data_IF_034942900615
#
_entry.id   IF_034942900615
#
_cell.length_a   1.000
_cell.length_b   1.000
_cell.length_c   1.000
_cell.angle_alpha   90.00
_cell.angle_beta   90.00
_cell.angle_gamma   90.00
#
_symmetry.space_group_name_H-M   'P 1'
#
loop_
_entity.id
_entity.type
_entity.pdbx_description
1 polymer ?
#
# COMPACT_ATOMS: atom_id res chain seq x y z
N UNK A 1 -16.54 1.31 -27.96
CA UNK A 1 -16.47 3.06 -27.73
C UNK A 1 -16.86 2.69 -25.74
N UNK A 2 -16.24 3.22 -24.79
CA UNK A 2 -16.32 3.03 -23.60
C UNK A 2 -17.53 3.57 -23.07
N UNK A 3 -18.46 2.52 -22.53
CA UNK A 3 -19.91 2.59 -22.24
C UNK A 3 -19.69 3.19 -20.09
N UNK A 4 -18.73 3.57 -19.70
CA UNK A 4 -19.31 3.56 -18.39
C UNK A 4 -19.13 5.15 -18.42
N UNK A 5 -18.77 5.73 -19.07
CA UNK A 5 -18.51 7.78 -18.53
C UNK A 5 -17.20 7.83 -17.49
N UNK A 6 -16.39 6.90 -17.20
CA UNK A 6 -15.41 7.02 -16.57
C UNK A 6 -14.06 7.23 -17.34
N UNK A 7 -13.31 8.21 -16.70
CA UNK A 7 -12.19 8.69 -16.90
C UNK A 7 -10.85 7.32 -16.56
N UNK A 8 -10.74 6.38 -17.60
CA UNK A 8 -9.71 5.60 -17.27
C UNK A 8 -8.70 6.28 -17.76
N UNK A 9 -7.87 6.60 -16.49
CA UNK A 9 -6.41 6.90 -16.65
C UNK A 9 -5.77 5.69 -16.65
N UNK A 10 -5.15 5.67 -18.03
CA UNK A 10 -4.28 4.16 -18.03
C UNK A 10 -3.50 4.00 -17.68
N UNK A 11 -2.72 3.48 -16.25
CA UNK A 11 -1.63 3.47 -16.02
C UNK A 11 -0.34 3.52 -16.85
N UNK A 12 0.27 4.79 -16.82
CA UNK A 12 1.30 5.13 -18.34
C UNK A 12 1.99 4.04 -17.80
N UNK A 13 2.91 4.07 -18.93
CA UNK A 13 4.18 2.84 -19.73
C UNK A 13 5.01 2.46 -18.13
N UNK A 14 4.77 3.20 -17.20
CA UNK A 14 5.62 2.81 -16.08
C UNK A 14 5.10 1.68 -15.32
N UNK A 15 6.05 0.79 -15.09
CA UNK A 15 6.04 -0.02 -14.15
C UNK A 15 5.65 0.27 -12.82
N UNK A 16 4.59 -0.60 -12.11
CA UNK A 16 4.18 -0.17 -10.73
C UNK A 16 4.79 -1.17 -9.74
N UNK A 17 5.53 -0.32 -8.70
CA UNK A 17 6.69 -1.03 -7.72
C UNK A 17 5.83 -0.51 -6.21
N UNK A 18 5.83 -1.29 -5.48
CA UNK A 18 5.70 -1.33 -4.38
C UNK A 18 6.48 -2.02 -3.15
N UNK A 19 6.84 -1.38 -1.86
CA UNK A 19 8.04 -1.82 -1.21
C UNK A 19 7.18 -1.94 0.11
N UNK A 20 7.21 -3.41 0.39
CA UNK A 20 6.92 -3.27 2.30
C UNK A 20 7.71 -4.08 2.93
N UNK A 21 8.06 -3.81 4.35
CA UNK A 21 9.20 -4.55 5.43
C UNK A 21 8.12 -4.52 6.44
N UNK A 22 8.08 -5.71 7.13
CA UNK A 22 7.15 -6.18 8.02
C UNK A 22 8.19 -6.72 9.21
N UNK A 23 8.29 -5.96 10.61
CA UNK A 23 8.69 -7.05 11.92
C UNK A 23 7.72 -6.87 12.73
N UNK A 24 7.93 -8.17 12.79
CA UNK A 24 6.63 -8.51 14.11
C UNK A 24 7.52 -10.26 14.69
N UNK A 25 7.05 -10.51 15.94
CA UNK A 25 7.71 -10.91 17.49
C UNK A 25 6.60 -12.31 16.82
N UNK A 26 7.70 -13.33 17.43
CA UNK A 26 7.06 -14.82 17.35
C UNK A 26 5.68 -15.21 18.26
N UNK A 27 5.58 -14.10 19.29
CA UNK A 27 4.27 -14.08 20.09
C UNK A 27 3.53 -13.77 19.44
N UNK A 28 3.38 -12.97 18.30
CA UNK A 28 2.20 -12.41 17.69
C UNK A 28 1.77 -10.85 18.69
N UNK A 29 2.37 -10.71 19.41
CA UNK A 29 1.61 -9.94 20.49
C UNK A 29 1.88 -8.18 19.75
N UNK A 30 2.59 -7.94 18.82
CA UNK A 30 2.95 -6.47 17.89
C UNK A 30 3.86 -6.83 16.94
N UNK A 31 2.68 -6.52 15.77
CA UNK A 31 3.48 -6.93 14.32
C UNK A 31 3.37 -5.00 13.85
N UNK A 32 4.66 -4.90 13.45
CA UNK A 32 4.45 -3.27 12.59
C UNK A 32 5.16 -3.72 11.51
N UNK A 33 3.91 -3.39 10.29
CA UNK A 33 4.21 -3.07 8.84
C UNK A 33 4.65 -1.84 8.44
N UNK A 34 5.50 -1.62 7.60
CA UNK A 34 6.20 -0.52 6.34
C UNK A 34 5.62 -1.09 5.20
N UNK A 35 5.13 0.33 4.37
CA UNK A 35 4.51 0.03 3.49
C UNK A 35 5.12 1.28 2.58
N UNK A 36 5.78 0.99 1.47
CA UNK A 36 6.51 2.23 0.66
C UNK A 36 5.81 1.59 -0.41
N UNK A 37 5.25 2.83 -0.90
CA UNK A 37 4.52 3.09 -2.72
C UNK A 37 5.98 3.72 -3.60
N UNK A 38 6.39 3.21 -4.60
CA UNK A 38 7.35 3.75 -5.54
C UNK A 38 6.72 4.71 -6.47
N UNK A 39 5.79 4.08 -7.05
CA UNK A 39 5.49 4.78 -8.35
C UNK A 39 3.68 5.52 -8.09
N UNK A 40 3.20 6.11 -8.91
CA UNK A 40 1.87 7.32 -9.11
C UNK A 40 1.93 7.70 -7.51
N UNK A 41 2.92 8.48 -6.74
CA UNK A 41 2.94 9.52 -6.13
C UNK A 41 2.33 10.85 -6.73
N UNK A 42 1.98 10.99 -7.58
CA UNK A 42 1.73 12.02 -8.35
C UNK A 42 -0.14 12.16 -8.51
N UNK A 43 -1.02 11.14 -7.93
CA UNK A 43 -2.56 10.80 -7.61
C UNK A 43 -2.69 11.92 -6.32
N UNK A 44 -3.73 12.69 -6.27
CA UNK A 44 -3.96 13.66 -5.30
C UNK A 44 -4.55 12.94 -3.80
N UNK A 45 -4.31 11.36 -4.08
CA UNK A 45 -5.13 10.42 -2.91
C UNK A 45 -4.01 9.46 -2.92
N UNK A 46 -2.50 9.50 -3.35
CA UNK A 46 -1.79 8.46 -3.16
C UNK A 46 -1.04 8.62 -1.70
N UNK A 47 -1.28 7.63 -0.91
CA UNK A 47 -0.76 7.85 0.04
C UNK A 47 1.33 6.51 0.05
N UNK A 48 1.83 8.07 -0.07
CA UNK A 48 3.24 7.44 -0.14
C UNK A 48 4.14 6.76 0.76
N UNK A 49 3.47 6.67 1.86
CA UNK A 49 4.05 5.79 2.85
C UNK A 49 2.89 5.63 4.04
N UNK A 50 2.91 4.17 4.35
CA UNK A 50 1.72 3.64 5.47
C UNK A 50 2.94 3.16 6.38
N UNK A 51 2.46 2.99 7.30
CA UNK A 51 2.79 2.59 8.75
C UNK A 51 1.08 1.65 9.18
N UNK A 52 1.18 0.46 9.47
CA UNK A 52 0.38 -0.62 10.44
C UNK A 52 1.12 -1.15 11.29
N UNK A 53 0.41 -1.25 12.41
CA UNK A 53 0.79 -1.79 13.70
C UNK A 53 -0.70 -2.44 14.13
N UNK A 54 -0.13 -3.80 14.24
CA UNK A 54 -1.18 -4.45 15.11
C UNK A 54 -0.72 -5.07 16.06
N UNK A 55 -1.99 -5.02 17.08
CA UNK A 55 -1.65 -5.34 18.17
C UNK A 55 -3.14 -6.64 18.55
N UNK A 56 -2.07 -7.45 18.78
CA UNK A 56 -3.14 -9.00 19.58
C UNK A 56 -2.78 -9.63 20.37
N UNK A 57 -3.51 -10.11 21.58
CA UNK A 57 -3.67 -10.87 22.33
C UNK A 57 -4.31 -12.13 22.19
N UNK A 58 -4.03 -13.20 21.56
CA UNK A 58 -4.80 -14.60 21.75
C UNK A 58 -4.44 -15.64 22.70
N UNK A 59 -5.52 -15.51 23.37
CA UNK A 59 -5.69 -16.16 24.71
C UNK A 59 -6.89 -17.75 24.46
#
# INVERSE_FOLDING_TARGET
>A
LNASGLIYNAPNKEMYYEYSLGVGNIFKVFRLDFNFRGNYLDTPDARKFGVTGTFGFHF
#
